data_IF_483872643033
#
_entry.id   IF_483872643033
#
_cell.length_a   1.000
_cell.length_b   1.000
_cell.length_c   1.000
_cell.angle_alpha   90.00
_cell.angle_beta   90.00
_cell.angle_gamma   90.00
#
_symmetry.space_group_name_H-M   'P 1'
#
loop_
_entity.id
_entity.type
_entity.pdbx_description
1 polymer ?
#
# COMPACT_ATOMS: atom_id res chain seq x y z
N UNK A 1 21.29 -17.75 22.99
CA UNK A 1 19.50 -16.93 22.76
C UNK A 1 20.07 -16.23 21.75
N UNK A 2 20.79 -14.84 21.69
CA UNK A 2 20.96 -13.80 20.88
C UNK A 2 21.69 -14.20 19.66
N UNK A 3 22.51 -14.97 19.66
CA UNK A 3 22.89 -15.78 18.15
C UNK A 3 22.14 -16.74 17.49
N UNK A 4 21.06 -17.04 17.98
CA UNK A 4 19.73 -17.94 17.26
C UNK A 4 18.87 -16.92 16.12
N UNK A 5 18.48 -16.24 17.25
CA UNK A 5 17.31 -14.78 17.02
C UNK A 5 18.46 -13.61 15.48
N UNK A 6 19.85 -13.42 15.87
CA UNK A 6 20.28 -13.24 14.88
C UNK A 6 20.54 -14.02 13.49
N UNK A 7 20.53 -15.10 13.71
CA UNK A 7 20.95 -16.06 12.17
C UNK A 7 19.57 -15.94 11.83
N UNK A 8 18.13 -16.29 12.33
CA UNK A 8 16.63 -16.12 11.76
C UNK A 8 16.91 -14.58 11.30
N UNK A 9 17.26 -13.54 11.69
CA UNK A 9 16.97 -12.06 11.47
C UNK A 9 17.54 -12.26 10.22
N UNK A 10 18.98 -12.56 10.17
CA UNK A 10 19.97 -12.27 8.63
C UNK A 10 19.26 -13.49 7.37
N UNK A 11 18.70 -14.30 7.65
CA UNK A 11 18.36 -15.66 6.86
C UNK A 11 16.92 -14.96 6.35
N UNK A 12 16.00 -14.22 7.05
CA UNK A 12 15.08 -13.54 6.30
C UNK A 12 14.94 -12.64 5.92
N UNK A 13 15.68 -11.66 6.33
CA UNK A 13 16.23 -10.27 5.77
C UNK A 13 16.78 -10.18 4.72
N UNK A 14 17.74 -11.52 3.85
CA UNK A 14 18.30 -11.53 3.06
C UNK A 14 18.01 -10.44 1.58
N UNK A 15 18.76 -9.96 0.69
CA UNK A 15 18.22 -9.88 -0.30
C UNK A 15 17.73 -10.65 -1.23
N UNK A 16 18.03 -11.64 -1.73
CA UNK A 16 17.31 -13.05 -2.70
C UNK A 16 15.78 -13.15 -1.53
N UNK A 17 15.33 -12.87 -0.49
CA UNK A 17 14.09 -13.47 0.22
C UNK A 17 13.67 -12.17 -0.29
N UNK A 18 14.29 -11.01 0.01
CA UNK A 18 13.04 -9.86 -0.08
C UNK A 18 12.42 -9.72 -1.41
N UNK A 19 13.36 -10.08 -2.74
CA UNK A 19 12.79 -10.29 -4.18
C UNK A 19 11.72 -11.18 -4.19
N UNK A 20 11.83 -12.57 -3.42
CA UNK A 20 11.23 -13.53 -3.46
C UNK A 20 10.17 -13.19 -2.94
N UNK A 21 9.59 -12.80 -1.84
CA UNK A 21 8.64 -12.03 -1.00
C UNK A 21 7.99 -10.97 -1.34
N UNK A 22 8.42 -9.94 -2.55
CA UNK A 22 7.79 -9.00 -3.23
C UNK A 22 7.32 -10.02 -4.41
N UNK A 23 7.26 -10.75 -5.37
CA UNK A 23 7.64 -11.55 -5.98
C UNK A 23 5.99 -12.41 -5.54
N UNK A 24 5.75 -13.15 -4.74
CA UNK A 24 5.21 -13.51 -3.94
C UNK A 24 3.53 -13.12 -3.61
N UNK A 25 3.94 -11.85 -2.73
CA UNK A 25 2.86 -11.01 -3.23
C UNK A 25 2.43 -10.61 -3.61
N UNK A 26 2.99 -9.84 -4.90
CA UNK A 26 2.26 -9.43 -6.20
C UNK A 26 1.40 -10.42 -6.58
N UNK A 27 1.78 -11.60 -6.79
CA UNK A 27 1.36 -13.11 -7.56
C UNK A 27 -0.34 -12.89 -6.89
N UNK A 28 0.07 -13.37 -5.39
CA UNK A 28 -1.09 -13.58 -3.95
C UNK A 28 -1.74 -12.37 -4.44
N UNK A 29 -1.63 -10.92 -4.11
CA UNK A 29 -2.55 -9.60 -4.60
C UNK A 29 -2.94 -9.81 -5.86
N UNK A 30 -2.60 -10.10 -6.74
CA UNK A 30 -3.16 -10.14 -8.41
C UNK A 30 -4.28 -10.99 -7.98
N UNK A 31 -3.85 -12.37 -8.09
CA UNK A 31 -4.90 -13.80 -7.52
C UNK A 31 -6.38 -13.24 -7.07
N UNK A 32 -5.80 -12.66 -5.94
CA UNK A 32 -6.62 -11.99 -4.82
C UNK A 32 -7.73 -11.06 -5.19
N UNK A 33 -7.39 -10.27 -5.91
CA UNK A 33 -8.05 -9.41 -6.72
C UNK A 33 -9.07 -9.66 -7.77
N UNK A 34 -8.26 -10.63 -8.53
CA UNK A 34 -9.01 -11.67 -9.42
C UNK A 34 -10.73 -12.48 -8.86
N UNK A 35 -10.05 -13.13 -8.32
CA UNK A 35 -11.07 -13.94 -7.71
C UNK A 35 -12.06 -13.22 -7.02
N UNK A 36 -11.77 -11.91 -5.72
CA UNK A 36 -12.54 -11.18 -5.18
C UNK A 36 -13.45 -10.39 -6.34
N UNK A 37 -13.10 -10.17 -7.12
CA UNK A 37 -14.01 -9.20 -8.46
C UNK A 37 -15.15 -10.47 -9.53
N UNK A 38 -14.27 -11.85 -9.29
CA UNK A 38 -15.31 -12.72 -9.83
C UNK A 38 -16.36 -12.86 -8.95
N UNK A 39 -15.94 -13.26 -7.46
CA UNK A 39 -17.00 -13.20 -6.59
C UNK A 39 -18.08 -12.25 -6.49
N UNK A 40 -17.74 -11.14 -6.68
CA UNK A 40 -18.36 -9.60 -6.72
C UNK A 40 -19.07 -9.81 -7.83
N UNK A 41 -19.08 -10.49 -8.95
CA UNK A 41 -19.71 -10.51 -10.12
C UNK A 41 -20.57 -11.74 -10.03
N UNK A 42 -20.26 -12.64 -9.45
CA UNK A 42 -21.29 -13.37 -9.58
C UNK A 42 -22.34 -13.38 -8.47
N UNK A 43 -22.16 -12.36 -7.24
CA UNK A 43 -22.97 -12.03 -6.58
C UNK A 43 -24.03 -11.31 -6.88
N UNK A 44 -23.60 -10.09 -7.73
CA UNK A 44 -24.46 -9.27 -8.43
C UNK A 44 -25.47 -9.62 -9.38
N UNK A 45 -24.91 -11.01 -10.10
CA UNK A 45 -25.87 -11.65 -11.39
C UNK A 45 -27.07 -12.54 -10.82
N UNK A 46 -27.08 -13.27 -9.01
CA UNK A 46 -27.72 -13.66 -8.48
C UNK A 46 -27.06 -14.99 -8.09
N UNK A 47 -25.87 -15.52 -9.06
CA UNK A 47 -25.58 -17.09 -8.79
C UNK A 47 -25.19 -17.43 -7.47
N UNK A 48 -24.55 -16.02 -6.62
CA UNK A 48 -24.66 -16.87 -4.90
C UNK A 48 -24.88 -15.53 -4.18
N UNK A 49 -24.81 -15.93 -3.01
CA UNK A 49 -25.59 -15.38 -2.47
C UNK A 49 -24.24 -15.19 -1.25
N UNK A 50 -23.82 -14.27 -1.13
CA UNK A 50 -23.08 -13.49 -0.40
C UNK A 50 -23.39 -12.57 1.16
N UNK A 51 -24.83 -12.63 0.88
CA UNK A 51 -25.41 -11.45 2.20
C UNK A 51 -25.02 -11.72 3.14
N UNK A 52 -24.62 -13.04 4.04
CA UNK A 52 -24.41 -13.79 5.02
C UNK A 52 -23.13 -12.53 5.40
N UNK A 53 -22.07 -12.68 4.24
CA UNK A 53 -21.09 -11.49 4.75
C UNK A 53 -21.84 -9.86 4.25
N UNK A 54 -21.97 -9.24 5.81
CA UNK A 54 -22.55 -7.89 5.90
C UNK A 54 -22.00 -6.66 5.15
N UNK A 55 -20.62 -7.02 4.86
CA UNK A 55 -19.82 -6.06 4.08
C UNK A 55 -20.13 -5.76 2.78
N UNK A 56 -19.80 -4.58 3.18
CA UNK A 56 -19.83 -3.03 1.57
C UNK A 56 -19.00 -3.69 0.60
N UNK A 57 -17.93 -4.70 0.78
CA UNK A 57 -16.84 -5.25 0.35
C UNK A 57 -17.24 -6.15 -0.86
N UNK A 58 -18.63 -6.87 -0.83
CA UNK A 58 -18.93 -7.65 -2.10
C UNK A 58 -20.21 -7.05 -2.38
N UNK A 59 -20.77 -5.83 -2.24
CA UNK A 59 -21.72 -5.31 -3.37
C UNK A 59 -21.46 -4.49 -4.81
N UNK A 60 -19.82 -3.67 -4.00
CA UNK A 60 -19.62 -2.33 -5.42
C UNK A 60 -18.06 -3.14 -5.89
N UNK A 61 -17.80 -3.48 -7.39
CA UNK A 61 -16.72 -4.04 -8.10
C UNK A 61 -15.25 -2.98 -7.81
N UNK A 62 -15.85 -1.75 -7.18
CA UNK A 62 -14.30 -0.82 -6.75
C UNK A 62 -13.76 -1.59 -5.33
N UNK A 63 -14.80 -2.21 -4.65
CA UNK A 63 -13.99 -2.60 -2.85
C UNK A 63 -13.19 -3.82 -3.62
N UNK A 64 -13.38 -4.32 -4.65
CA UNK A 64 -12.29 -5.49 -4.83
C UNK A 64 -10.62 -5.03 -4.75
N UNK A 65 -10.54 -3.75 -4.95
CA UNK A 65 -9.04 -3.27 -4.78
C UNK A 65 -8.96 -3.36 -3.19
N UNK A 66 -9.55 -3.66 -2.70
CA UNK A 66 -9.16 -3.61 -1.28
C UNK A 66 -8.03 -5.07 -0.86
N UNK A 67 -8.45 -5.89 -1.65
CA UNK A 67 -7.78 -7.14 -1.71
C UNK A 67 -6.04 -7.30 -1.71
N UNK A 68 -5.63 -6.76 -2.59
CA UNK A 68 -4.37 -6.31 -3.24
C UNK A 68 -3.57 -5.43 -2.26
N UNK A 69 -4.62 -4.56 -1.97
CA UNK A 69 -3.71 -3.51 -0.79
C UNK A 69 -3.87 -4.22 0.09
N UNK A 70 -4.80 -5.06 1.01
CA UNK A 70 -4.21 -6.03 2.24
C UNK A 70 -2.77 -6.45 1.97
N UNK A 71 -2.26 -7.27 0.95
CA UNK A 71 -1.07 -7.57 0.74
C UNK A 71 0.04 -7.17 0.47
N UNK A 72 -0.43 -5.66 0.20
CA UNK A 72 0.74 -4.45 -0.28
C UNK A 72 1.16 -3.91 0.86
N UNK A 73 0.05 -3.90 2.13
CA UNK A 73 -0.02 -3.89 3.51
C UNK A 73 1.00 -4.76 4.28
N UNK A 74 1.36 -5.58 4.03
CA UNK A 74 1.79 -7.04 4.76
C UNK A 74 2.92 -6.53 4.30
N UNK A 75 3.50 -6.37 2.61
CA UNK A 75 4.59 -6.38 2.38
C UNK A 75 5.55 -4.55 2.88
N UNK A 76 4.58 -3.91 2.48
CA UNK A 76 5.15 -2.15 3.61
C UNK A 76 5.74 -2.69 4.86
N UNK A 77 4.86 -3.33 5.82
CA UNK A 77 5.61 -3.54 6.97
C UNK A 77 6.61 -4.09 7.69
N UNK A 78 6.85 -5.58 6.28
CA UNK A 78 8.14 -6.40 5.97
C UNK A 78 9.54 -5.31 5.97
N UNK A 79 8.94 -4.57 5.01
CA UNK A 79 10.03 -3.44 3.76
C UNK A 79 10.82 -2.34 5.12
N UNK A 80 10.02 -2.22 6.35
CA UNK A 80 10.05 -1.20 7.37
C UNK A 80 10.62 -2.15 8.25
N UNK A 81 10.12 -2.93 8.38
CA UNK A 81 11.26 -3.94 9.31
C UNK A 81 12.96 -4.50 8.89
N UNK A 82 12.83 -4.39 7.74
CA UNK A 82 13.99 -4.90 6.78
C UNK A 82 14.85 -3.57 6.14
N UNK A 83 14.43 -2.92 6.42
CA UNK A 83 15.38 -0.72 6.33
C UNK A 83 15.89 -0.56 7.83
N UNK A 84 14.33 -1.05 8.80
CA UNK A 84 14.96 -0.02 10.16
C UNK A 84 16.51 -0.29 10.59
N UNK A 85 17.16 -1.31 10.32
CA UNK A 85 18.38 -1.38 10.88
C UNK A 85 19.80 -1.09 10.01
N UNK A 86 19.00 -0.63 8.93
CA UNK A 86 20.11 -0.16 7.80
C UNK A 86 20.71 1.36 8.64
N UNK A 87 21.93 1.33 7.40
CA UNK A 87 22.44 2.87 7.30
C UNK A 87 21.68 4.06 7.43
N UNK A 88 21.57 5.52 8.13
CA UNK A 88 20.53 5.98 8.25
C UNK A 88 20.16 6.81 6.78
N UNK A 89 21.21 6.95 6.07
CA UNK A 89 20.97 8.03 4.79
C UNK A 89 19.87 7.12 4.03
N UNK A 90 21.07 5.77 3.74
CA UNK A 90 19.82 4.24 2.97
C UNK A 90 18.49 4.32 3.38
N UNK A 91 18.44 4.39 4.90
CA UNK A 91 17.37 3.77 5.47
C UNK A 91 16.14 5.11 5.37
N UNK A 92 16.37 6.45 5.33
CA UNK A 92 15.38 7.42 5.29
C UNK A 92 15.19 7.37 4.04
N UNK A 93 15.68 7.45 2.88
CA UNK A 93 15.01 7.35 1.47
C UNK A 93 14.15 5.95 1.05
N UNK A 94 14.58 5.45 1.50
CA UNK A 94 13.67 4.15 1.59
C UNK A 94 12.13 3.96 2.24
N UNK A 95 12.51 4.97 3.80
CA UNK A 95 11.44 4.94 4.57
C UNK A 95 10.30 6.08 3.95
N UNK A 96 10.92 6.82 3.05
CA UNK A 96 9.77 8.16 2.16
C UNK A 96 9.03 7.06 1.57
N UNK A 97 9.95 6.34 0.78
CA UNK A 97 9.44 5.38 -0.33
C UNK A 97 8.05 4.53 -0.25
N UNK A 98 8.17 4.15 0.84
CA UNK A 98 7.64 3.39 1.77
C UNK A 98 6.03 4.10 2.17
N UNK A 99 5.77 5.15 2.91
CA UNK A 99 4.82 6.18 3.47
C UNK A 99 4.73 6.74 2.05
N UNK A 100 5.04 6.44 0.94
CA UNK A 100 4.41 7.05 -0.63
C UNK A 100 3.31 6.00 -0.84
N UNK A 101 4.00 5.14 -0.43
CA UNK A 101 3.05 3.50 -1.06
C UNK A 101 1.92 3.80 0.13
N UNK A 102 2.03 3.61 1.09
CA UNK A 102 0.94 3.33 2.31
C UNK A 102 0.30 4.84 2.42
N UNK A 103 0.74 5.75 2.08
CA UNK A 103 -0.28 7.38 1.32
C UNK A 103 -1.09 6.69 -0.11
N UNK A 104 -0.74 6.51 -0.81
CA UNK A 104 -1.09 6.02 -2.22
C UNK A 104 -2.19 4.85 -2.12
N UNK A 105 -1.95 4.04 -0.83
CA UNK A 105 -2.83 2.85 -0.76
C UNK A 105 -4.14 3.56 -0.23
N UNK A 106 -4.06 4.50 0.89
CA UNK A 106 -5.26 5.31 1.62
C UNK A 106 -5.82 5.88 0.83
N UNK A 107 -5.55 6.68 -0.16
CA UNK A 107 -5.98 7.12 -1.53
C UNK A 107 -7.06 6.37 -2.14
N UNK A 108 -6.66 5.08 -2.87
CA UNK A 108 -7.44 3.99 -3.56
C UNK A 108 -8.23 3.83 -2.58
N UNK A 109 -8.35 3.15 -1.09
CA UNK A 109 -9.47 2.88 -0.15
C UNK A 109 -10.11 3.84 -0.15
N UNK A 110 -10.18 5.39 -0.34
CA UNK A 110 -11.41 6.35 0.02
C UNK A 110 -12.04 6.13 -1.45
N UNK A 111 -11.46 5.96 -2.97
CA UNK A 111 -11.85 6.37 -3.73
C UNK A 111 -13.97 5.52 -3.58
N UNK A 112 -14.13 4.49 -3.32
CA UNK A 112 -15.30 3.71 -3.33
C UNK A 112 -16.41 4.61 -2.54
N UNK A 113 -15.93 5.52 -1.61
CA UNK A 113 -16.38 6.48 -0.91
C UNK A 113 -16.92 8.13 -1.31
N UNK A 114 -16.49 8.46 -2.02
CA UNK A 114 -16.58 9.83 -3.04
C UNK A 114 -17.55 9.78 -3.04
N UNK A 115 -18.41 10.93 -2.85
CA UNK A 115 -19.51 11.63 -3.44
C UNK A 115 -19.29 12.44 -4.86
N UNK A 116 -19.63 11.87 -6.07
CA UNK A 116 -19.39 13.07 -7.13
C UNK A 116 -20.60 14.00 -7.26
N UNK A 117 -22.03 14.29 -6.51
CA UNK A 117 -23.07 14.92 -6.46
C UNK A 117 -22.23 16.27 -6.25
N UNK A 118 -23.45 18.00 -6.75
CA UNK A 118 -23.04 18.75 -7.02
C UNK A 118 -22.60 19.67 -5.86
N UNK A 119 -22.65 18.85 -4.55
CA UNK A 119 -21.85 19.77 -2.91
C UNK A 119 -20.44 18.89 -2.80
N UNK A 120 -19.67 18.68 -3.86
CA UNK A 120 -18.34 17.97 -3.94
C UNK A 120 -17.15 18.25 -2.46
N UNK A 121 -17.24 19.57 -2.24
CA UNK A 121 -16.61 19.85 -1.23
C UNK A 121 -17.29 20.01 0.33
N UNK A 122 -18.75 20.13 0.21
CA UNK A 122 -18.64 19.51 1.60
C UNK A 122 -18.92 18.65 2.27
N UNK A 123 -18.59 17.26 1.40
CA UNK A 123 -18.55 16.15 2.01
C UNK A 123 -17.64 15.88 2.75
N UNK A 124 -17.22 15.22 3.65
CA UNK A 124 -16.35 14.64 4.83
C UNK A 124 -15.88 13.65 3.97
N UNK A 125 -15.77 12.81 3.11
CA UNK A 125 -15.04 11.67 2.24
C UNK A 125 -14.73 12.58 1.22
N UNK A 126 -15.01 13.84 0.53
CA UNK A 126 -14.45 13.97 -0.02
C UNK A 126 -13.11 15.03 -0.25
N UNK A 127 -13.30 15.80 1.08
CA UNK A 127 -12.01 16.19 1.71
C UNK A 127 -11.13 15.35 2.26
N UNK A 128 -11.55 14.67 2.77
CA UNK A 128 -10.65 13.53 3.31
C UNK A 128 -9.54 13.09 2.36
N UNK A 129 -10.70 12.78 1.32
CA UNK A 129 -9.54 11.78 -0.09
C UNK A 129 -8.63 13.70 -0.50
N UNK A 130 -8.95 14.73 -0.21
CA UNK A 130 -8.46 15.86 -0.75
C UNK A 130 -6.70 15.80 -0.22
N UNK A 131 -7.01 15.98 1.33
CA UNK A 131 -6.11 16.01 2.35
C UNK A 131 -5.34 15.05 1.88
N UNK A 132 -5.72 13.56 2.05
CA UNK A 132 -4.26 12.58 1.37
C UNK A 132 -3.86 12.80 0.34
N UNK A 133 -4.87 13.33 -1.05
CA UNK A 133 -3.97 13.64 -1.95
C UNK A 133 -2.83 14.93 -1.67
N UNK A 134 -3.05 15.54 -0.80
CA UNK A 134 -2.35 16.49 -0.35
C UNK A 134 -1.32 16.28 -0.09
N UNK A 135 -1.24 15.50 0.85
CA UNK A 135 0.00 14.69 2.13
C UNK A 135 0.52 13.93 0.82
N UNK A 136 0.10 13.15 0.19
CA UNK A 136 1.43 12.86 -0.73
C UNK A 136 1.50 13.47 -2.00
N UNK A 137 1.15 14.49 -2.49
CA UNK A 137 2.30 15.27 -3.01
C UNK A 137 3.25 16.32 -2.44
N UNK A 138 3.12 16.23 -0.76
CA UNK A 138 4.16 17.05 -0.24
C UNK A 138 4.93 15.91 0.12
N UNK A 139 5.03 14.64 0.58
CA UNK A 139 5.39 13.77 0.77
C UNK A 139 6.75 13.84 -0.77
N UNK A 140 6.05 13.63 -1.91
CA UNK A 140 6.58 13.03 -3.19
C UNK A 140 7.38 14.08 -3.60
N UNK A 141 7.58 15.64 -3.01
CA UNK A 141 7.90 16.69 -3.03
C UNK A 141 8.82 16.90 -2.48
N UNK A 142 9.16 16.28 -1.12
CA UNK A 142 10.50 16.22 -0.42
C UNK A 142 11.40 15.53 -0.68
N UNK A 143 10.88 14.00 -1.28
CA UNK A 143 11.19 12.99 -1.24
C UNK A 143 12.82 13.60 -2.39
N UNK A 144 11.57 13.94 -3.58
CA UNK A 144 12.32 14.92 -4.66
C UNK A 144 13.34 15.70 -4.20
N UNK A 145 13.18 16.58 -3.63
CA UNK A 145 14.14 17.69 -3.40
C UNK A 145 15.50 16.86 -2.64
N UNK A 146 15.19 16.07 -1.70
CA UNK A 146 16.53 14.83 -0.90
C UNK A 146 16.82 14.48 -1.85
N UNK A 147 16.44 13.78 -2.49
CA UNK A 147 17.21 13.31 -4.06
C UNK A 147 17.70 13.89 -4.74
N UNK A 148 17.56 15.31 -4.99
CA UNK A 148 18.39 16.49 -6.07
C UNK A 148 19.40 16.97 -5.15
N UNK A 149 19.49 17.27 -3.97
CA UNK A 149 20.23 17.93 -3.34
C UNK A 149 21.33 16.75 -2.93
N UNK A 150 20.65 15.75 -3.04
CA UNK A 150 22.22 14.36 -2.64
C UNK A 150 22.93 14.40 -4.31
N UNK A 151 22.02 14.71 -5.36
CA UNK A 151 22.90 14.54 -6.53
C UNK A 151 23.70 15.53 -7.14
N UNK A 152 23.80 16.72 -6.48
CA UNK A 152 24.18 17.87 -6.45
C UNK A 152 25.45 17.72 -6.11
N UNK A 153 25.37 17.03 -4.54
CA UNK A 153 26.48 16.92 -3.51
C UNK A 153 27.86 16.53 -3.65
N UNK A 154 27.80 15.35 -4.52
CA UNK A 154 28.54 14.81 -5.21
C UNK A 154 29.85 15.77 -6.35
N UNK A 155 29.66 16.88 -6.52
CA UNK A 155 30.98 17.91 -7.46
C UNK A 155 31.18 18.28 -6.51
N UNK A 156 31.74 17.86 -5.49
CA UNK A 156 32.59 19.16 -5.10
C UNK A 156 34.21 18.57 -4.12
#
# INVERSE_FOLDING_TARGET
MIGVIENIFTKVFSEKNLKTFEKIILVSATLGFIVHLILILLNNNGYIDLSFFQDRLFVNPISAIYTPFSFILVYEAYLLIYFLPRSFTTSIAKQFEIMSLILIRKIFKDIPNVNLEDNWLNNENNLQLIYDLSGVLIVCLLYTSDAADEATGVEL
#
